data_IF_026011224745
#
_entry.id   IF_026011224745
#
_cell.length_a   1.000
_cell.length_b   1.000
_cell.length_c   1.000
_cell.angle_alpha   90.00
_cell.angle_beta   90.00
_cell.angle_gamma   90.00
#
_symmetry.space_group_name_H-M   'P 1'
#
loop_
_entity.id
_entity.type
_entity.pdbx_description
1 polymer ?
#
# COMPACT_ATOMS: atom_id res chain seq x y z
N UNK A 1 -10.79 -13.18 -45.25
CA UNK A 1 -11.84 -12.61 -44.91
C UNK A 1 -11.29 -12.14 -44.22
N UNK A 2 -9.79 -10.60 -44.02
CA UNK A 2 -9.36 -10.51 -42.34
C UNK A 2 -10.53 -9.19 -41.86
N UNK A 3 -11.21 -9.81 -41.01
CA UNK A 3 -12.21 -8.45 -40.07
C UNK A 3 -11.30 -7.83 -39.71
N UNK A 4 -10.97 -6.64 -40.06
CA UNK A 4 -10.07 -5.41 -39.38
C UNK A 4 -11.33 -4.98 -37.96
N UNK A 5 -11.34 -5.86 -36.99
CA UNK A 5 -11.79 -5.51 -36.13
C UNK A 5 -11.80 -3.99 -35.82
N UNK A 6 -12.81 -2.42 -36.16
CA UNK A 6 -12.45 -1.46 -35.77
C UNK A 6 -11.90 -1.58 -34.28
N UNK A 7 -10.78 -0.22 -34.29
CA UNK A 7 -10.29 0.27 -32.81
C UNK A 7 -11.28 0.34 -31.93
N UNK A 8 -12.18 0.54 -31.19
CA UNK A 8 -12.96 0.67 -30.25
C UNK A 8 -12.23 0.96 -29.00
N UNK A 9 -12.56 2.48 -28.81
CA UNK A 9 -12.30 2.75 -27.22
C UNK A 9 -12.79 2.67 -26.30
N UNK A 10 -11.70 2.99 -25.36
CA UNK A 10 -11.88 2.48 -23.88
C UNK A 10 -13.27 2.96 -23.07
N UNK A 11 -13.94 4.09 -23.28
CA UNK A 11 -15.10 4.28 -22.93
C UNK A 11 -16.00 3.66 -24.13
N UNK A 12 -16.14 3.35 -25.05
CA UNK A 12 -17.22 2.55 -25.76
C UNK A 12 -16.88 1.01 -25.72
N UNK A 13 -16.14 0.66 -25.19
CA UNK A 13 -15.70 -0.84 -24.78
C UNK A 13 -16.19 -0.86 -22.73
N UNK A 14 -16.05 0.10 -22.19
CA UNK A 14 -16.77 0.50 -20.94
C UNK A 14 -18.45 0.17 -20.48
N UNK A 15 -18.84 0.94 -21.90
CA UNK A 15 -20.62 0.88 -21.93
C UNK A 15 -20.89 -0.14 -22.28
N UNK A 16 -20.04 -0.87 -22.94
CA UNK A 16 -21.17 -2.51 -23.41
C UNK A 16 -20.76 -3.51 -22.64
N UNK A 17 -19.49 -3.29 -21.83
CA UNK A 17 -19.70 -4.00 -20.78
C UNK A 17 -19.97 -4.13 -19.50
N UNK A 18 -20.49 -2.75 -19.36
CA UNK A 18 -21.59 -2.52 -18.50
C UNK A 18 -22.61 -3.00 -18.88
N UNK A 19 -23.24 -2.59 -19.61
CA UNK A 19 -25.02 -2.55 -20.36
C UNK A 19 -24.51 -4.77 -20.58
N UNK A 20 -23.58 -4.82 -20.85
CA UNK A 20 -23.71 -6.33 -20.72
C UNK A 20 -23.74 -7.10 -19.08
N UNK A 21 -23.30 -6.66 -18.14
CA UNK A 21 -23.08 -6.69 -17.09
C UNK A 21 -24.71 -6.56 -16.08
N UNK A 22 -25.51 -5.41 -16.56
CA UNK A 22 -26.61 -5.18 -16.45
C UNK A 22 -27.67 -6.06 -16.93
N UNK A 23 -27.43 -6.27 -17.88
CA UNK A 23 -28.02 -7.20 -18.66
C UNK A 23 -28.01 -8.89 -18.00
N UNK A 24 -27.37 -8.89 -16.97
CA UNK A 24 -27.50 -10.11 -16.12
C UNK A 24 -27.90 -10.38 -14.65
N UNK A 25 -28.89 -9.62 -14.44
CA UNK A 25 -30.04 -9.89 -13.28
C UNK A 25 -30.70 -11.11 -13.39
N UNK A 26 -30.27 -12.14 -13.80
CA UNK A 26 -31.22 -13.74 -13.07
C UNK A 26 -32.78 -13.91 -13.76
N UNK A 27 -32.94 -12.91 -14.67
CA UNK A 27 -34.34 -13.85 -15.28
C UNK A 27 -33.89 -14.55 -17.04
N UNK A 28 -34.97 -15.11 -17.44
CA UNK A 28 -34.74 -15.56 -18.39
C UNK A 28 -34.74 -14.11 -19.82
N UNK A 29 -35.13 -13.25 -19.69
CA UNK A 29 -35.45 -12.41 -20.27
C UNK A 29 -33.89 -11.35 -20.52
N UNK A 30 -32.82 -11.89 -19.11
CA UNK A 30 -31.84 -11.05 -19.05
C UNK A 30 -30.48 -12.05 -20.11
N UNK A 31 -30.56 -13.12 -20.67
CA UNK A 31 -29.79 -13.65 -21.31
C UNK A 31 -30.48 -13.21 -22.58
N UNK A 32 -31.70 -13.39 -23.07
CA UNK A 32 -32.09 -13.18 -24.79
C UNK A 32 -31.33 -11.24 -24.78
N UNK A 33 -31.83 -10.75 -23.88
CA UNK A 33 -31.10 -9.27 -23.62
C UNK A 33 -29.46 -9.44 -23.97
N UNK A 34 -28.80 -10.07 -23.45
CA UNK A 34 -27.40 -10.36 -23.74
C UNK A 34 -27.31 -10.41 -24.86
N UNK A 35 -27.98 -11.76 -25.38
CA UNK A 35 -27.28 -12.40 -26.89
C UNK A 35 -27.51 -11.13 -27.42
N UNK A 36 -28.98 -10.34 -27.75
CA UNK A 36 -29.07 -9.21 -28.43
C UNK A 36 -28.20 -8.06 -28.65
N UNK A 37 -27.30 -8.15 -27.14
CA UNK A 37 -26.63 -6.75 -27.44
C UNK A 37 -25.13 -7.52 -27.71
N UNK A 38 -24.59 -8.38 -28.07
CA UNK A 38 -23.55 -9.36 -28.27
C UNK A 38 -23.73 -9.17 -29.71
N UNK A 39 -24.84 -9.32 -30.13
CA UNK A 39 -25.05 -9.23 -31.95
C UNK A 39 -24.83 -7.69 -32.11
N UNK A 40 -25.86 -7.04 -31.65
CA UNK A 40 -25.90 -5.51 -31.91
C UNK A 40 -24.16 -4.72 -31.89
N UNK A 41 -23.93 -5.21 -31.43
CA UNK A 41 -21.95 -4.48 -30.82
C UNK A 41 -21.20 -5.80 -31.74
N UNK A 42 -21.81 -6.58 -32.38
CA UNK A 42 -21.24 -7.57 -33.48
C UNK A 42 -19.46 -8.15 -32.38
N UNK A 43 -19.83 -8.44 -30.75
CA UNK A 43 -19.16 -9.24 -30.00
C UNK A 43 -19.11 -10.03 -29.66
N UNK A 44 -18.51 -10.90 -29.41
CA UNK A 44 -18.70 -12.16 -28.23
C UNK A 44 -18.15 -12.30 -27.17
N UNK A 45 -18.96 -12.97 -26.45
CA UNK A 45 -18.58 -13.22 -24.85
C UNK A 45 -17.10 -13.25 -24.04
N UNK A 46 -16.15 -13.90 -25.35
CA UNK A 46 -15.23 -14.21 -24.81
C UNK A 46 -14.17 -12.30 -25.37
N UNK A 47 -14.89 -11.86 -25.89
CA UNK A 47 -14.04 -10.26 -26.13
C UNK A 47 -14.82 -9.61 -25.01
N UNK A 48 -16.12 -9.60 -24.45
CA UNK A 48 -16.66 -8.73 -23.18
C UNK A 48 -15.64 -9.33 -22.52
N UNK A 49 -15.13 -10.06 -21.83
CA UNK A 49 -14.67 -10.81 -20.42
C UNK A 49 -13.34 -10.35 -20.74
N UNK A 50 -12.96 -10.42 -21.94
CA UNK A 50 -11.57 -9.32 -21.75
C UNK A 50 -11.23 -8.55 -22.20
N UNK A 51 -12.08 -7.58 -22.62
CA UNK A 51 -12.21 -5.91 -22.25
C UNK A 51 -12.35 -5.46 -20.96
N UNK A 52 -13.61 -6.44 -20.23
CA UNK A 52 -13.55 -6.10 -18.84
C UNK A 52 -11.89 -6.50 -17.83
N UNK A 53 -11.10 -7.10 -18.35
CA UNK A 53 -10.12 -7.47 -17.63
C UNK A 53 -9.32 -5.86 -17.86
N UNK A 54 -9.10 -5.83 -19.34
CA UNK A 54 -8.49 -4.40 -19.60
C UNK A 54 -9.18 -3.65 -18.89
N UNK A 55 -9.95 -3.23 -19.06
CA UNK A 55 -10.46 -1.84 -17.93
C UNK A 55 -10.03 -2.12 -16.53
N UNK A 56 -10.32 -3.36 -15.92
CA UNK A 56 -10.28 -3.16 -14.83
C UNK A 56 -8.51 -3.45 -14.41
N UNK A 57 -7.89 -3.50 -15.24
CA UNK A 57 -6.21 -2.97 -15.16
C UNK A 57 -5.67 -1.92 -15.47
N UNK A 58 -6.60 -1.21 -16.55
CA UNK A 58 -6.35 0.42 -16.72
C UNK A 58 -7.07 1.20 -15.39
N UNK A 59 -8.44 0.80 -15.03
CA UNK A 59 -8.77 1.43 -13.67
C UNK A 59 -7.65 0.79 -12.21
N UNK A 60 -7.00 -0.17 -12.45
CA UNK A 60 -6.04 -0.58 -11.71
C UNK A 60 -4.49 0.51 -11.71
N UNK A 61 -4.60 0.62 -12.85
CA UNK A 61 -3.11 1.48 -13.21
C UNK A 61 -3.50 2.99 -13.13
N UNK A 62 -5.25 3.91 -12.91
CA UNK A 62 -4.74 4.95 -13.05
C UNK A 62 -5.23 5.07 -11.47
N UNK A 63 -6.06 4.07 -10.85
CA UNK A 63 -6.44 4.38 -9.17
C UNK A 63 -4.45 4.25 -8.37
N UNK A 64 -3.13 3.57 -8.94
CA UNK A 64 -2.27 3.22 -8.23
C UNK A 64 -1.34 4.99 -8.96
N UNK A 65 -1.70 5.51 -9.72
CA UNK A 65 -1.15 6.75 -10.40
C UNK A 65 -1.97 7.71 -9.16
N UNK A 66 -2.73 8.31 -9.42
CA UNK A 66 -3.29 8.60 -8.17
C UNK A 66 -3.19 8.78 -6.61
N UNK A 67 -2.99 7.48 -6.36
CA UNK A 67 -2.78 7.08 -5.24
C UNK A 67 -0.71 7.64 -4.47
N UNK A 68 -0.28 7.16 -5.58
CA UNK A 68 1.25 8.18 -5.69
C UNK A 68 1.22 9.84 -5.74
N UNK A 69 0.53 9.98 -6.21
CA UNK A 69 0.01 12.01 -5.94
C UNK A 69 -0.69 12.07 -4.90
N UNK A 70 -1.71 11.59 -4.29
CA UNK A 70 -2.09 11.89 -3.30
C UNK A 70 -1.09 11.83 -2.03
N UNK A 71 -0.51 10.26 -1.72
CA UNK A 71 0.68 10.00 -0.73
C UNK A 71 1.66 11.05 -0.64
N UNK A 72 1.85 11.67 -1.99
CA UNK A 72 3.42 12.71 -1.68
C UNK A 72 2.64 14.15 -1.42
N UNK A 73 1.70 14.52 -1.64
CA UNK A 73 1.08 15.43 -0.83
C UNK A 73 0.76 15.69 0.13
N UNK A 74 0.61 14.19 0.46
CA UNK A 74 -0.10 14.20 2.57
C UNK A 74 1.44 14.27 3.10
N UNK A 75 2.53 13.80 2.40
CA UNK A 75 4.04 14.01 2.86
C UNK A 75 4.33 15.08 2.98
N UNK A 76 3.64 16.01 2.06
CA UNK A 76 4.25 17.38 1.63
C UNK A 76 3.13 17.91 3.17
N UNK A 77 2.39 18.04 2.87
CA UNK A 77 1.71 18.80 4.01
C UNK A 77 2.03 18.50 5.30
N UNK A 78 2.43 17.15 5.76
CA UNK A 78 2.79 16.62 6.96
C UNK A 78 4.33 17.05 7.30
N UNK A 79 5.11 17.41 6.55
CA UNK A 79 6.75 18.34 6.54
C UNK A 79 6.36 19.74 6.91
N UNK A 80 5.67 20.37 6.13
CA UNK A 80 5.55 21.87 6.42
C UNK A 80 4.90 22.14 7.37
N UNK A 81 3.81 21.11 7.59
CA UNK A 81 2.86 21.89 8.86
C UNK A 81 2.24 22.98 9.06
N UNK A 82 1.86 23.35 7.21
CA UNK A 82 1.56 24.95 7.15
C UNK A 82 -0.36 24.87 7.23
N UNK A 83 -0.46 23.35 7.06
CA UNK A 83 -2.25 23.23 7.42
C UNK A 83 -2.55 23.39 8.52
N UNK A 84 -4.11 23.60 8.44
CA UNK A 84 -4.66 23.88 9.71
C UNK A 84 -4.56 22.45 10.54
N UNK A 85 -5.27 22.44 11.89
CA UNK A 85 -4.83 21.97 12.86
C UNK A 85 -5.59 20.14 12.27
N UNK A 86 -6.72 20.31 11.59
CA UNK A 86 -7.89 19.11 11.02
C UNK A 86 -7.24 18.83 9.95
N UNK A 87 -6.64 19.53 8.75
CA UNK A 87 -6.23 19.04 7.67
C UNK A 87 -4.87 18.21 7.94
N UNK A 88 -4.13 18.49 9.33
CA UNK A 88 -2.56 18.15 9.72
C UNK A 88 -3.55 16.78 10.18
N UNK A 89 -4.32 16.64 11.11
CA UNK A 89 -5.11 15.21 11.67
C UNK A 89 -5.04 14.46 10.43
N UNK A 90 -5.95 15.06 9.62
CA UNK A 90 -6.41 14.51 8.33
C UNK A 90 -5.13 13.42 7.30
N UNK A 91 -3.99 14.50 6.90
CA UNK A 91 -2.81 13.77 6.57
C UNK A 91 -2.30 12.82 7.24
N UNK A 92 -2.13 12.62 8.63
CA UNK A 92 -1.66 11.64 9.69
C UNK A 92 -2.39 10.44 9.40
N UNK A 93 -3.86 10.62 9.99
CA UNK A 93 -4.66 9.42 9.44
C UNK A 93 -4.74 8.73 7.87
N UNK A 94 -4.71 9.55 6.74
CA UNK A 94 -4.35 9.23 5.49
C UNK A 94 -3.19 8.60 5.85
N UNK A 95 -1.77 9.13 5.75
CA UNK A 95 -0.65 8.23 5.80
C UNK A 95 -0.40 7.16 6.39
N UNK A 96 -0.95 6.82 7.49
CA UNK A 96 -0.64 5.60 8.77
C UNK A 96 -1.86 4.61 7.70
N UNK A 97 -2.84 4.98 6.97
CA UNK A 97 -4.09 4.11 6.11
C UNK A 97 -3.26 3.40 4.86
N UNK A 98 -2.39 4.76 4.35
CA UNK A 98 -1.83 4.35 3.15
C UNK A 98 -0.29 3.25 4.01
N UNK A 99 0.17 3.23 5.02
CA UNK A 99 0.98 2.31 4.90
C UNK A 99 0.88 1.05 5.02
N UNK A 100 -0.18 0.86 5.82
CA UNK A 100 -1.22 -0.55 5.51
C UNK A 100 -1.47 -1.28 4.15
N UNK A 101 -1.83 -0.12 3.16
CA UNK A 101 -2.50 -0.78 1.75
C UNK A 101 -2.45 0.77 1.07
N UNK A 102 -1.35 0.63 0.57
CA UNK A 102 -0.73 1.73 -0.18
C UNK A 102 -0.87 1.55 -1.74
N UNK A 103 -1.91 0.24 -2.05
CA UNK A 103 -2.11 -0.30 -3.26
C UNK A 103 -3.63 -0.59 -3.26
N UNK A 104 -4.58 -0.22 -2.54
CA UNK A 104 -6.09 -0.16 -2.14
C UNK A 104 -6.52 1.35 -1.73
N UNK A 105 -6.56 1.83 -2.68
CA UNK A 105 -7.82 3.04 -2.45
C UNK A 105 -8.77 3.43 -1.42
N UNK A 106 -9.77 2.29 -1.72
CA UNK A 106 -10.87 2.68 -1.00
C UNK A 106 -10.12 1.69 1.00
N UNK A 107 -9.65 0.83 0.51
CA UNK A 107 -9.31 0.42 2.34
C UNK A 107 -8.69 1.33 2.94
N UNK A 108 -7.62 2.51 1.81
CA UNK A 108 -6.86 3.76 2.59
C UNK A 108 -8.09 4.77 2.73
N UNK A 109 -9.05 4.89 2.69
CA UNK A 109 -10.22 5.81 2.36
C UNK A 109 -11.26 5.33 4.05
N UNK A 110 -10.94 4.48 3.75
CA UNK A 110 -11.74 3.30 4.99
C UNK A 110 -10.89 3.18 6.67
N UNK A 111 -10.06 3.07 6.00
CA UNK A 111 -8.94 3.17 7.48
C UNK A 111 -8.50 4.43 7.83
N UNK A 112 -8.47 5.68 7.01
CA UNK A 112 -8.51 6.86 7.58
C UNK A 112 -9.54 7.22 7.85
N UNK A 113 -11.00 7.38 7.74
CA UNK A 113 -12.05 7.56 8.63
C UNK A 113 -11.91 6.38 9.80
N UNK A 114 -11.88 5.61 9.96
CA UNK A 114 -11.66 4.94 11.08
C UNK A 114 -10.68 5.63 12.17
N UNK A 115 -9.31 5.73 12.04
CA UNK A 115 -8.65 6.17 12.51
C UNK A 115 -9.29 8.01 13.25
N UNK A 116 -9.62 8.77 12.01
CA UNK A 116 -9.99 9.58 12.54
C UNK A 116 -11.27 10.05 13.74
N UNK A 117 -12.26 8.96 13.25
CA UNK A 117 -13.27 8.89 14.24
C UNK A 117 -12.82 8.01 15.68
N UNK A 118 -11.92 7.27 15.72
CA UNK A 118 -11.31 6.63 17.25
C UNK A 118 -10.75 8.05 17.72
N UNK A 119 -10.07 8.65 17.22
CA UNK A 119 -8.98 10.23 17.43
C UNK A 119 -9.87 10.90 18.30
N UNK A 120 -10.99 11.24 17.15
CA UNK A 120 -12.06 12.05 17.97
C UNK A 120 -13.58 11.84 18.77
N UNK A 121 -13.22 10.42 19.64
CA UNK A 121 -14.28 9.62 20.15
C UNK A 121 -13.12 10.18 21.29
N UNK A 122 -11.84 9.80 21.50
CA UNK A 122 -10.97 9.78 22.48
C UNK A 122 -11.06 11.13 23.35
N UNK A 123 -10.69 11.97 22.22
CA UNK A 123 -10.26 13.25 22.62
C UNK A 123 -11.60 13.98 23.52
N UNK A 124 -12.57 13.34 23.09
CA UNK A 124 -14.32 13.87 23.48
C UNK A 124 -14.51 13.02 24.98
N UNK A 125 -14.22 11.82 25.23
CA UNK A 125 -14.16 11.07 25.88
C UNK A 125 -13.30 11.95 27.53
N UNK A 126 -11.64 12.29 26.66
CA UNK A 126 -11.01 13.25 27.55
C UNK A 126 -11.23 14.00 28.44
N UNK A 127 -12.83 14.61 27.74
CA UNK A 127 -12.65 16.21 28.69
C UNK A 127 -12.48 17.22 27.36
N UNK A 128 -11.36 17.13 26.02
CA UNK A 128 -10.47 17.95 25.47
C UNK A 128 -11.44 18.74 24.88
N UNK A 129 -11.38 19.62 24.43
CA UNK A 129 -12.46 20.73 23.51
C UNK A 129 -12.57 19.76 22.20
N UNK A 130 -13.41 19.43 21.85
CA UNK A 130 -13.67 19.13 20.49
C UNK A 130 -12.92 19.61 19.10
N UNK A 131 -12.33 19.36 18.46
CA UNK A 131 -12.03 20.11 17.22
C UNK A 131 -13.56 20.23 16.62
N UNK A 132 -13.13 21.63 15.59
CA UNK A 132 -14.86 22.26 15.14
C UNK A 132 -15.36 21.00 14.35
N UNK A 133 -16.54 21.67 14.27
CA UNK A 133 -17.93 20.93 13.45
C UNK A 133 -17.34 20.86 11.97
N UNK A 134 -16.15 21.90 11.75
CA UNK A 134 -14.86 20.94 10.67
C UNK A 134 -14.65 20.39 10.08
N UNK A 135 -14.22 19.48 11.88
CA UNK A 135 -13.17 18.37 11.21
C UNK A 135 -14.28 17.26 11.25
N UNK A 136 -15.51 17.00 12.02
CA UNK A 136 -16.39 16.32 11.58
C UNK A 136 -16.99 16.44 10.50
N UNK A 137 -16.92 17.30 9.88
CA UNK A 137 -18.15 17.78 8.33
C UNK A 137 -16.35 17.00 7.31
N UNK A 138 -15.62 17.49 7.92
CA UNK A 138 -14.33 16.80 6.99
C UNK A 138 -14.15 15.44 6.45
N UNK A 139 -14.49 14.62 7.59
CA UNK A 139 -14.92 12.83 7.77
C UNK A 139 -16.13 12.73 7.28
N UNK A 140 -17.09 13.40 7.27
CA UNK A 140 -18.20 13.22 6.37
C UNK A 140 -18.18 13.07 5.47
N UNK A 141 -17.82 14.65 5.07
CA UNK A 141 -17.56 14.84 2.88
C UNK A 141 -16.62 13.76 2.47
N UNK A 142 -15.88 12.78 3.15
CA UNK A 142 -14.75 11.77 2.70
C UNK A 142 -16.00 10.37 2.73
N UNK A 143 -16.62 10.55 3.02
CA UNK A 143 -17.84 8.97 2.88
C UNK A 143 -19.01 9.14 2.04
N UNK A 144 -18.43 8.48 0.74
CA UNK A 144 -19.82 8.03 -0.46
C UNK A 144 -20.27 7.16 0.36
N UNK A 145 -21.98 7.21 -0.43
CA UNK A 145 -23.04 6.34 -0.32
C UNK A 145 -22.74 5.04 -0.72
N UNK A 146 -21.99 4.72 -1.24
CA UNK A 146 -21.13 3.69 -1.40
C UNK A 146 -20.60 3.04 -0.38
N UNK A 147 -19.72 4.05 0.46
CA UNK A 147 -19.22 3.58 1.73
C UNK A 147 -19.84 3.34 2.72
N UNK A 148 -20.88 4.05 2.80
CA UNK A 148 -22.18 3.57 3.96
C UNK A 148 -22.66 2.61 3.35
N UNK A 149 -23.35 2.34 1.91
CA UNK A 149 -23.90 1.22 1.82
C UNK A 149 -22.73 -0.38 2.03
N UNK A 150 -21.65 0.24 1.88
CA UNK A 150 -20.86 -1.29 1.63
C UNK A 150 -20.99 -1.34 3.27
N UNK A 151 -20.69 -0.27 4.22
CA UNK A 151 -20.79 -0.72 5.70
C UNK A 151 -21.99 -1.45 5.82
N UNK A 152 -23.12 -0.42 5.66
CA UNK A 152 -24.80 -0.83 6.08
C UNK A 152 -24.62 -2.53 5.27
N UNK A 153 -24.46 -3.03 4.74
CA UNK A 153 -24.61 -4.24 3.58
C UNK A 153 -24.37 -5.65 4.30
N UNK A 154 -23.83 -5.55 5.48
CA UNK A 154 -23.55 -6.67 6.37
C UNK A 154 -22.13 -7.40 5.82
N UNK A 155 -21.97 -6.97 4.37
CA UNK A 155 -20.28 -7.41 4.26
C UNK A 155 -19.06 -6.26 5.33
N UNK A 156 -19.62 -6.72 6.45
CA UNK A 156 -18.85 -5.57 7.52
C UNK A 156 -17.72 -6.94 8.13
N UNK A 157 -17.64 -7.84 8.01
CA UNK A 157 -16.82 -9.24 8.17
C UNK A 157 -15.58 -8.79 7.51
N UNK A 158 -15.95 -8.13 6.37
CA UNK A 158 -14.70 -7.83 5.64
C UNK A 158 -13.50 -6.38 5.75
N UNK A 159 -14.53 -5.41 6.54
CA UNK A 159 -13.81 -4.28 6.25
C UNK A 159 -13.77 -3.32 7.73
N UNK A 160 -14.60 -3.81 9.19
CA UNK A 160 -13.95 -3.35 9.99
C UNK A 160 -13.23 -3.92 11.25
N UNK A 161 -12.19 -4.80 10.76
CA UNK A 161 -11.56 -5.44 11.64
C UNK A 161 -10.26 -5.25 11.41
N UNK A 162 -9.98 -3.89 11.67
CA UNK A 162 -8.26 -3.34 12.03
C UNK A 162 -7.38 -5.04 12.65
N UNK A 163 -8.42 -5.03 13.16
CA UNK A 163 -7.40 -6.97 14.18
C UNK A 163 -7.89 -7.71 13.47
N UNK A 164 -8.57 -8.25 12.44
CA UNK A 164 -8.66 -9.53 11.49
C UNK A 164 -8.31 -9.38 10.02
N UNK A 165 -7.75 -8.62 9.61
CA UNK A 165 -7.33 -8.09 8.61
C UNK A 165 -5.59 -8.17 8.99
N UNK A 166 -4.64 -9.63 8.75
CA UNK A 166 -4.07 -10.15 9.56
C UNK A 166 -2.96 -9.36 10.59
N UNK A 167 -3.86 -8.93 11.33
CA UNK A 167 -3.23 -8.76 13.29
C UNK A 167 -3.08 -9.42 14.05
N UNK A 168 -4.03 -10.18 14.17
CA UNK A 168 -4.62 -10.86 15.01
C UNK A 168 -3.77 -12.63 15.39
N UNK A 169 -2.52 -12.55 14.48
CA UNK A 169 -1.67 -13.81 14.82
C UNK A 169 -0.24 -12.99 15.20
N UNK A 170 0.19 -13.33 16.61
CA UNK A 170 1.31 -13.15 16.74
C UNK A 170 2.32 -13.26 16.13
N UNK A 171 2.63 -13.79 15.33
CA UNK A 171 3.56 -14.49 14.59
C UNK A 171 4.47 -13.98 13.30
N UNK A 172 3.33 -12.99 12.88
CA UNK A 172 3.08 -12.56 11.19
C UNK A 172 3.32 -11.15 11.18
N UNK A 173 3.96 -10.15 11.77
CA UNK A 173 3.43 -8.73 11.09
C UNK A 173 4.34 -8.52 9.67
N UNK A 174 3.35 -8.84 8.56
CA UNK A 174 3.78 -8.05 7.27
C UNK A 174 4.75 -6.62 7.22
N UNK A 175 4.78 -5.80 8.59
CA UNK A 175 5.79 -4.61 8.77
C UNK A 175 6.45 -5.26 9.08
N UNK A 176 7.08 -6.22 10.18
CA UNK A 176 8.27 -6.33 10.42
C UNK A 176 9.02 -7.55 8.87
N UNK A 177 8.41 -7.67 8.20
CA UNK A 177 8.68 -8.52 6.91
C UNK A 177 9.13 -7.76 6.36
N UNK A 178 8.66 -6.54 5.83
CA UNK A 178 8.84 -5.08 4.90
C UNK A 178 10.13 -4.56 5.55
N UNK A 179 10.20 -4.60 6.67
CA UNK A 179 11.36 -4.33 7.30
C UNK A 179 13.13 -5.04 6.88
N UNK A 180 12.35 -6.45 7.41
CA UNK A 180 13.85 -7.29 7.13
C UNK A 180 13.93 -6.95 5.54
N UNK A 181 13.13 -7.21 4.63
CA UNK A 181 13.67 -7.01 3.53
C UNK A 181 14.41 -5.93 3.31
N UNK A 182 13.95 -4.13 3.87
CA UNK A 182 14.64 -3.14 3.51
C UNK A 182 16.30 -2.87 3.85
N UNK A 183 16.17 -3.72 5.63
CA UNK A 183 17.17 -4.46 5.95
C UNK A 183 18.44 -5.01 5.32
N UNK A 184 17.93 -5.94 4.69
CA UNK A 184 19.01 -6.28 3.19
C UNK A 184 18.91 -5.71 2.44
N UNK A 185 18.07 -5.05 1.68
CA UNK A 185 18.50 -4.50 0.42
C UNK A 185 19.09 -3.43 0.52
N UNK A 186 19.68 -2.83 2.15
CA UNK A 186 20.45 -1.31 1.91
C UNK A 186 21.50 -2.12 2.78
N UNK A 187 22.11 -3.47 2.37
CA UNK A 187 23.31 -4.05 3.32
C UNK A 187 24.53 -3.79 2.62
N UNK A 188 25.86 -3.63 2.84
CA UNK A 188 26.89 -3.55 2.32
C UNK A 188 27.32 -4.65 1.67
N UNK A 189 27.06 -5.71 2.22
CA UNK A 189 27.49 -7.67 1.31
C UNK A 189 26.17 -8.21 0.42
N UNK A 190 25.32 -7.22 -0.09
CA UNK A 190 24.39 -7.97 -1.08
C UNK A 190 24.53 -7.90 -2.28
N UNK A 191 25.78 -7.74 -3.16
CA UNK A 191 26.64 -7.76 -3.84
C UNK A 191 26.23 -8.69 -4.62
N UNK A 192 25.78 -8.55 -6.03
CA UNK A 192 25.74 -9.27 -7.48
C UNK A 192 27.23 -8.68 -7.90
N UNK A 193 27.81 -9.56 -8.99
CA UNK A 193 28.92 -8.87 -9.48
C UNK A 193 28.46 -7.81 -10.13
N UNK A 194 27.67 -7.42 -10.72
CA UNK A 194 26.74 -6.01 -11.14
C UNK A 194 26.27 -4.55 -10.06
N UNK A 195 26.71 -5.45 -8.80
CA UNK A 195 26.73 -4.37 -7.63
C UNK A 195 25.52 -4.20 -7.21
N UNK A 196 23.84 -5.33 -7.46
CA UNK A 196 22.76 -5.41 -7.68
C UNK A 196 22.51 -5.65 -5.94
N UNK A 197 21.22 -5.89 -5.59
CA UNK A 197 20.83 -7.08 -4.42
C UNK A 197 19.08 -7.63 -4.80
N UNK A 198 19.08 -8.39 -4.93
CA UNK A 198 18.23 -9.67 -5.34
C UNK A 198 17.01 -9.48 -4.27
N UNK A 199 15.96 -9.76 -4.96
CA UNK A 199 14.62 -10.54 -3.81
C UNK A 199 14.12 -11.44 -3.46
N UNK A 200 15.42 -12.71 -4.42
CA UNK A 200 15.95 -13.83 -4.04
C UNK A 200 16.03 -14.53 -2.90
N UNK A 201 17.36 -13.62 -3.12
CA UNK A 201 18.51 -13.39 -1.86
C UNK A 201 17.45 -13.20 -0.30
N UNK A 202 16.96 -11.95 -0.42
CA UNK A 202 16.02 -11.85 0.47
C UNK A 202 15.27 -12.84 1.03
N UNK A 203 14.61 -12.86 -0.17
CA UNK A 203 13.63 -14.12 0.49
C UNK A 203 14.38 -15.88 0.82
N UNK A 204 15.26 -15.72 0.78
CA UNK A 204 16.14 -16.86 1.02
C UNK A 204 15.99 -17.05 2.47
N UNK A 205 17.20 -15.64 2.75
CA UNK A 205 17.13 -15.14 4.20
C UNK A 205 15.72 -15.20 5.39
N UNK A 206 15.26 -14.56 4.45
CA UNK A 206 13.54 -15.01 5.58
C UNK A 206 13.25 -16.17 5.72
N UNK A 207 13.20 -17.74 4.25
CA UNK A 207 12.70 -18.47 4.93
C UNK A 207 13.31 -19.54 5.69
N UNK A 208 15.03 -19.18 5.66
CA UNK A 208 16.04 -19.87 6.18
C UNK A 208 15.95 -19.34 7.77
N UNK A 209 15.23 -18.41 8.13
CA UNK A 209 15.03 -18.09 9.50
C UNK A 209 16.19 -17.02 9.94
N UNK A 210 16.92 -16.69 9.63
CA UNK A 210 17.90 -15.56 10.31
C UNK A 210 17.86 -14.39 10.49
N UNK A 211 16.11 -14.05 10.22
CA UNK A 211 15.83 -12.38 10.94
C UNK A 211 15.23 -13.30 12.18
N UNK A 212 15.13 -12.18 13.15
CA UNK A 212 14.62 -12.67 14.74
C UNK A 212 13.14 -13.49 14.74
N UNK A 213 12.35 -13.69 13.66
CA UNK A 213 11.20 -13.97 13.95
C UNK A 213 10.76 -14.60 12.15
N UNK A 214 10.52 -15.94 12.54
CA UNK A 214 10.33 -17.15 11.77
C UNK A 214 9.27 -16.98 11.11
N UNK A 215 9.04 -16.77 9.71
CA UNK A 215 8.48 -16.61 9.02
C UNK A 215 8.15 -17.22 7.65
N UNK A 216 8.64 -18.38 7.57
CA UNK A 216 8.84 -19.60 6.09
C UNK A 216 7.53 -19.21 5.26
N UNK A 217 8.02 -18.67 3.86
CA UNK A 217 6.92 -18.00 3.22
C UNK A 217 7.36 -18.70 2.01
N UNK A 218 6.41 -18.83 1.30
CA UNK A 218 6.43 -19.74 -0.07
C UNK A 218 6.76 -18.24 -1.04
N UNK A 219 7.51 -18.85 -2.14
CA UNK A 219 8.11 -17.94 -3.13
C UNK A 219 6.95 -16.64 -3.33
N UNK A 220 5.38 -17.17 -3.89
CA UNK A 220 4.50 -16.81 -4.47
C UNK A 220 3.35 -15.65 -3.41
N UNK A 221 4.08 -16.45 -2.24
CA UNK A 221 3.15 -15.54 -0.84
C UNK A 221 4.21 -14.02 -1.07
N UNK A 222 5.42 -14.22 -0.82
CA UNK A 222 6.82 -13.25 -0.76
C UNK A 222 6.41 -12.28 -1.96
N UNK A 223 6.26 -12.52 -3.16
CA UNK A 223 6.38 -11.57 -4.56
C UNK A 223 4.89 -10.87 -4.47
N UNK A 224 3.42 -11.84 -3.63
CA UNK A 224 2.69 -11.00 -3.80
C UNK A 224 2.74 -9.94 -2.53
N UNK A 225 3.25 -10.13 -1.56
CA UNK A 225 3.32 -8.99 -0.40
C UNK A 225 4.75 -8.14 -1.29
N UNK A 226 5.46 -8.22 -1.43
CA UNK A 226 6.41 -7.12 -2.03
C UNK A 226 5.62 -6.53 -3.22
N UNK A 227 5.11 -7.23 -4.21
CA UNK A 227 4.36 -6.22 -5.04
C UNK A 227 3.30 -5.31 -4.61
N UNK A 228 2.41 -5.77 -3.27
CA UNK A 228 1.28 -5.07 -2.68
C UNK A 228 2.10 -4.50 -1.83
N UNK A 229 2.42 -4.31 -1.14
CA UNK A 229 3.48 -3.56 0.41
C UNK A 229 4.40 -2.76 0.27
N UNK A 230 5.41 -3.12 -0.97
CA UNK A 230 6.90 -3.05 -1.11
C UNK A 230 7.32 -1.43 -1.15
N UNK A 231 6.23 -0.51 -1.91
CA UNK A 231 6.63 0.97 -1.47
C UNK A 231 6.36 1.41 -0.50
N UNK A 232 5.62 0.80 0.71
CA UNK A 232 5.50 1.78 1.85
C UNK A 232 6.82 0.71 2.92
N UNK A 233 7.29 -0.22 2.28
CA UNK A 233 8.50 -0.77 3.02
C UNK A 233 9.96 0.04 3.73
N UNK A 234 10.04 1.19 3.25
CA UNK A 234 10.86 1.86 3.77
C UNK A 234 10.73 2.84 5.03
N UNK A 235 9.27 2.74 5.06
CA UNK A 235 8.79 3.55 6.00
C UNK A 235 8.04 2.83 6.99
N UNK A 236 8.13 1.45 7.17
CA UNK A 236 7.90 0.95 7.96
C UNK A 236 9.54 0.35 8.80
N UNK A 237 10.47 0.48 7.85
CA UNK A 237 11.91 0.15 8.45
C UNK A 237 12.36 1.26 9.42
N UNK A 238 11.83 2.53 8.80
CA UNK A 238 12.28 3.95 9.64
C UNK A 238 11.46 3.54 11.17
N UNK A 239 10.37 3.03 10.51
CA UNK A 239 9.38 3.30 11.56
C UNK A 239 9.55 2.68 12.96
N UNK A 240 10.77 1.34 12.86
CA UNK A 240 10.96 0.45 13.38
C UNK A 240 12.25 0.48 14.27
N UNK A 241 13.12 1.20 13.31
CA UNK A 241 14.73 1.36 13.35
C UNK A 241 15.49 2.44 13.63
N UNK A 242 14.74 3.51 13.06
CA UNK A 242 15.34 4.61 13.55
C UNK A 242 14.41 6.05 13.63
N UNK A 243 13.29 5.90 14.31
CA UNK A 243 12.34 7.05 14.79
C UNK A 243 11.31 6.58 16.00
N UNK A 244 11.46 7.71 16.70
CA UNK A 244 10.51 7.71 17.94
C UNK A 244 9.41 7.79 17.58
N UNK A 245 8.73 8.42 17.22
CA UNK A 245 7.52 8.35 16.44
C UNK A 245 7.29 7.33 15.74
N UNK A 246 5.91 6.81 16.33
CA UNK A 246 5.10 5.65 15.64
C UNK A 246 4.45 6.04 14.40
N UNK A 247 4.51 5.89 13.59
CA UNK A 247 3.21 6.12 12.17
C UNK A 247 2.21 4.98 11.95
N UNK A 248 2.23 3.61 12.48
CA UNK A 248 1.70 2.41 12.20
C UNK A 248 0.74 2.23 13.70
N UNK A 249 -0.52 3.95 13.36
CA UNK A 249 -1.33 3.55 14.13
C UNK A 249 -3.03 2.37 14.02
N UNK A 250 -3.35 2.57 15.29
CA UNK A 250 -4.52 1.24 15.68
C UNK A 250 -5.51 2.07 16.22
N UNK A 251 -6.83 2.46 15.13
CA UNK A 251 -8.17 3.31 15.89
C UNK A 251 -8.53 2.42 17.07
N UNK A 252 -8.08 1.01 17.81
CA UNK A 252 -8.65 -0.01 18.56
C UNK A 252 -7.75 0.44 19.92
N UNK A 253 -6.57 1.20 19.63
CA UNK A 253 -5.35 1.94 21.01
C UNK A 253 -5.96 2.68 22.08
N UNK A 254 -6.19 2.41 22.99
CA UNK A 254 -6.50 3.25 23.77
C UNK A 254 -5.95 5.02 24.14
N UNK A 255 -4.69 4.48 23.02
CA UNK A 255 -3.64 6.05 23.39
C UNK A 255 -3.54 6.38 21.81
N UNK A 256 -4.56 5.73 21.44
CA UNK A 256 -4.00 6.37 19.97
C UNK A 256 -4.00 8.38 19.83
N UNK A 257 -5.17 9.27 20.65
CA UNK A 257 -4.68 10.37 20.90
C UNK A 257 -3.26 11.29 21.27
N UNK A 258 -2.49 10.01 21.88
CA UNK A 258 -1.44 10.45 22.59
C UNK A 258 -0.66 10.69 21.27
N UNK A 259 -0.42 9.36 20.66
CA UNK A 259 0.79 9.16 19.17
C UNK A 259 0.43 10.32 18.54
N UNK A 260 -0.93 10.04 18.08
CA UNK A 260 -1.60 11.30 17.23
C UNK A 260 -0.79 12.94 17.88
N UNK A 261 -1.14 13.55 18.89
CA UNK A 261 -0.73 14.22 19.37
C UNK A 261 0.85 14.69 19.47
N UNK A 262 1.50 13.52 19.54
CA UNK A 262 2.80 13.35 19.79
C UNK A 262 3.60 13.55 18.27
N UNK A 263 3.02 13.14 17.59
CA UNK A 263 3.19 13.44 16.04
C UNK A 263 2.78 15.00 15.37
N UNK A 264 2.29 15.49 16.28
CA UNK A 264 1.71 16.76 15.96
C UNK A 264 2.64 17.80 16.33
N UNK A 265 3.12 17.21 17.66
CA UNK A 265 4.19 18.06 17.84
C UNK A 265 5.60 18.05 17.90
N UNK A 266 6.13 17.33 17.26
CA UNK A 266 7.64 17.12 17.17
C UNK A 266 7.93 16.90 15.64
N UNK A 267 8.05 18.39 15.42
CA UNK A 267 8.24 18.50 13.61
C UNK A 267 9.25 18.22 12.99
N UNK A 268 10.43 18.50 13.77
CA UNK A 268 11.97 17.92 13.92
C UNK A 268 12.03 16.56 13.46
N UNK A 269 11.24 15.89 14.32
CA UNK A 269 11.22 14.31 14.27
C UNK A 269 9.90 13.74 13.29
N UNK A 270 9.31 14.60 12.71
CA UNK A 270 8.60 14.01 11.70
C UNK A 270 9.72 14.29 10.29
N UNK A 271 10.20 15.79 10.56
CA UNK A 271 11.20 15.97 9.21
C UNK A 271 12.52 15.02 8.43
N UNK A 272 13.00 14.48 10.00
CA UNK A 272 14.01 13.61 9.98
C UNK A 272 13.62 12.05 9.68
N UNK A 273 12.28 12.14 10.21
CA UNK A 273 11.78 10.58 9.81
C UNK A 273 11.58 10.33 8.02
N UNK A 274 10.85 11.59 7.41
CA UNK A 274 10.49 11.56 5.86
C UNK A 274 12.04 11.42 5.61
N UNK A 275 13.12 12.60 5.90
CA UNK A 275 14.24 12.45 5.02
C UNK A 275 15.56 11.54 5.17
N UNK A 276 14.88 10.55 6.45
CA UNK A 276 15.40 8.89 6.12
C UNK A 276 14.71 8.19 5.46
N UNK A 277 13.55 8.37 5.31
CA UNK A 277 12.89 7.68 4.81
C UNK A 277 13.09 7.69 3.01
N UNK A 278 13.34 8.91 2.59
CA UNK A 278 13.71 8.77 1.01
C UNK A 278 15.12 8.80 0.78
N UNK A 279 16.19 8.68 1.60
CA UNK A 279 17.34 8.14 2.10
C UNK A 279 17.35 7.06 1.66
N UNK A 280 16.56 6.00 2.11
CA UNK A 280 16.41 4.53 1.86
C UNK A 280 15.55 4.43 0.60
N UNK A 281 14.86 5.28 0.41
CA UNK A 281 14.22 4.46 -1.20
C UNK A 281 15.30 5.41 -2.31
N UNK A 282 16.14 6.40 -2.33
CA UNK A 282 17.46 6.59 -2.89
C UNK A 282 18.31 4.92 -3.00
N UNK A 283 18.60 4.58 -2.10
CA UNK A 283 19.14 3.24 -1.87
C UNK A 283 19.02 2.05 -2.74
N UNK A 284 17.49 2.05 -2.28
CA UNK A 284 16.89 0.76 -2.58
C UNK A 284 16.40 1.10 -4.14
N UNK A 285 16.59 2.14 -4.23
CA UNK A 285 16.16 2.45 -6.60
C UNK A 285 17.69 2.39 -7.10
N UNK A 286 19.13 2.28 -6.26
CA UNK A 286 20.29 2.18 -7.20
C UNK A 286 20.44 0.87 -6.99
N UNK A 287 20.11 0.18 -5.94
CA UNK A 287 20.91 -1.36 -5.75
C UNK A 287 19.92 -1.99 -6.20
N UNK A 288 18.38 -2.20 -6.11
CA UNK A 288 17.73 -3.33 -6.43
C UNK A 288 17.62 -3.38 -7.88
N UNK A 289 17.19 -4.76 -8.29
CA UNK A 289 17.33 -5.18 -10.11
C UNK A 289 16.33 -4.43 -10.58
N UNK A 290 16.42 -3.31 -11.22
CA UNK A 290 15.16 -2.40 -12.09
C UNK A 290 14.09 -3.02 -12.27
N UNK A 291 14.24 -4.62 -12.77
CA UNK A 291 12.86 -5.61 -12.87
C UNK A 291 11.97 -5.12 -11.73
N UNK A 292 12.46 -5.34 -10.53
CA UNK A 292 11.56 -5.13 -9.25
C UNK A 292 11.17 -4.10 -9.03
N UNK A 293 11.97 -3.06 -9.62
CA UNK A 293 11.87 -1.31 -9.30
C UNK A 293 10.56 -1.12 -9.96
N UNK A 294 10.37 -1.52 -11.23
CA UNK A 294 9.39 -0.89 -12.08
C UNK A 294 8.07 -1.74 -11.91
N UNK A 295 7.94 -2.16 -10.49
CA UNK A 295 6.50 -2.50 -10.31
C UNK A 295 6.37 -1.95 -9.17
N UNK A 296 6.86 -1.60 -8.16
CA UNK A 296 7.32 -0.52 -7.74
C UNK A 296 7.17 0.94 -7.84
N UNK A 297 6.16 2.01 -7.55
CA UNK A 297 6.03 3.35 -7.71
C UNK A 297 6.60 4.36 -6.37
N UNK A 298 7.62 4.83 -5.46
CA UNK A 298 7.85 4.78 -3.85
C UNK A 298 6.97 6.99 -4.33
N UNK A 299 6.95 7.17 -3.67
CA UNK A 299 6.29 8.61 -3.40
C UNK A 299 7.97 9.10 -3.89
N UNK A 300 7.54 10.64 -4.45
CA UNK A 300 8.49 11.49 -4.72
C UNK A 300 8.57 12.97 -3.58
N UNK A 301 10.27 13.08 -3.08
CA UNK A 301 10.04 13.65 -1.97
C UNK A 301 10.08 15.48 -2.42
N UNK A 302 8.92 15.70 -1.35
CA UNK A 302 8.74 16.91 -1.29
C UNK A 302 9.86 17.90 -1.83
N UNK A 303 9.63 19.32 -2.78
CA UNK A 303 10.95 19.65 -2.79
C UNK A 303 11.93 20.21 -1.54
N UNK A 304 11.00 20.87 -0.24
CA UNK A 304 11.83 21.52 0.57
C UNK A 304 12.12 20.13 1.29
N UNK A 305 12.00 18.64 1.03
CA UNK A 305 12.83 17.46 2.03
C UNK A 305 14.05 16.62 1.14
N UNK A 306 14.60 17.15 1.76
CA UNK A 306 16.03 16.46 0.91
C UNK A 306 16.44 15.07 1.58
N UNK A 307 16.46 14.10 0.86
CA UNK A 307 16.64 12.79 1.57
C UNK A 307 18.04 12.68 2.46
N UNK A 308 18.16 12.04 3.61
CA UNK A 308 19.14 12.44 3.87
C UNK A 308 19.74 10.98 3.83
N UNK A 309 21.45 11.05 3.94
CA UNK A 309 22.08 9.44 3.78
C UNK A 309 21.84 8.80 5.43
N UNK A 310 21.41 7.40 4.90
CA UNK A 310 21.10 6.09 5.99
C UNK A 310 22.61 5.60 6.28
N UNK A 311 22.98 4.93 7.29
CA UNK A 311 24.25 3.78 7.28
C UNK A 311 23.68 2.84 6.67
N UNK A 312 24.68 2.05 6.19
CA UNK A 312 24.00 0.92 5.50
C UNK A 312 23.95 -0.28 6.86
N UNK A 313 23.02 -1.32 6.51
CA UNK A 313 23.46 -2.54 7.51
C UNK A 313 24.65 -3.41 7.36
N UNK A 314 25.04 -3.60 8.30
CA UNK A 314 25.97 -4.98 8.55
C UNK A 314 24.92 -6.60 8.40
N UNK A 315 25.02 -7.78 7.47
CA UNK A 315 24.70 -8.79 7.95
C UNK A 315 25.22 -9.66 8.45
N UNK A 316 25.17 -10.14 9.31
CA UNK A 316 25.66 -11.34 10.53
C UNK A 316 26.59 -12.63 9.66
N UNK A 317 27.28 -12.85 10.08
CA UNK A 317 28.22 -14.37 9.14
C UNK A 317 27.31 -15.62 8.57
N UNK A 318 26.18 -15.94 9.77
CA UNK A 318 25.08 -16.74 9.67
C UNK A 318 24.69 -16.29 8.14
N UNK A 319 24.13 -14.93 7.96
CA UNK A 319 23.30 -15.11 6.95
C UNK A 319 23.91 -14.80 5.83
N UNK A 320 25.19 -14.27 5.64
CA UNK A 320 26.20 -14.20 4.68
C UNK A 320 26.81 -15.79 4.36
N UNK A 321 26.52 -16.51 5.56
CA UNK A 321 27.12 -18.09 5.23
C UNK A 321 26.21 -18.67 4.45
N UNK A 322 24.84 -18.67 4.57
CA UNK A 322 23.48 -18.67 4.09
C UNK A 322 23.28 -18.29 2.14
N UNK A 323 23.40 -17.05 2.36
CA UNK A 323 23.96 -16.76 1.05
C UNK A 323 24.98 -17.49 -0.18
N UNK A 324 25.77 -17.85 0.75
CA UNK A 324 26.77 -18.80 -0.39
C UNK A 324 26.76 -19.65 -0.09
N UNK A 325 26.11 -20.70 0.39
CA UNK A 325 25.44 -22.23 0.20
C UNK A 325 24.00 -22.24 -0.83
N UNK A 326 23.55 -21.15 -0.60
CA UNK A 326 22.36 -20.54 -1.84
C UNK A 326 22.83 -20.33 -3.12
N UNK A 327 24.02 -20.07 -3.66
CA UNK A 327 24.98 -19.73 -4.56
C UNK A 327 25.29 -21.25 -4.95
N UNK A 328 25.95 -22.15 -4.23
CA UNK A 328 26.53 -23.55 -4.47
C UNK A 328 25.36 -24.03 -5.07
N UNK A 329 24.54 -24.16 -4.78
CA UNK A 329 23.02 -25.03 -5.21
C UNK A 329 22.14 -24.92 -6.33
N UNK A 330 22.52 -23.22 -6.62
CA UNK A 330 21.50 -22.88 -7.86
C UNK A 330 22.43 -23.33 -9.34
N UNK A 331 23.96 -23.51 -9.04
CA UNK A 331 24.52 -23.95 -10.22
C UNK A 331 24.57 -24.77 -10.63
N UNK A 332 23.63 -26.02 -9.74
CA UNK A 332 23.51 -27.55 -10.06
C UNK A 332 22.10 -27.82 -10.50
N UNK A 333 21.12 -26.98 -10.73
CA UNK A 333 20.27 -26.59 -11.46
C UNK A 333 19.82 -25.50 -12.52
N UNK A 334 20.34 -25.74 -13.49
CA UNK A 334 19.89 -25.11 -14.77
C UNK A 334 19.29 -25.74 -15.45
#
# INVERSE_FOLDING_TARGET
MVRQLLKRTDKEKADIVSAYERAGSGSAESDETRQQLLKDNNVSVSTIYRWKRELIEIGKTASKADSILRISQIIESLHTGTCDKVNFIDSICSFSAWLRWPQDTDRQRIGSVCLASAYLNLMTAKGRSTPPRAAERLIYNKLTYSDVTLALSGNLEAYADFNEIPYQKPIYYNRNLLRDIIYYLISDLAYSPDGRVSLNRAHALIRDGHFHRQAARSRRSFDQLWKALGVSAPFHYVDQDQSSLNWVLDPADLYLDEYIDEIIELSQDRRAYFEKCFGIISLVNDRLDPRAINALHFPTPPPALTPQAVPLTMLDDSMLASLSDFHKNRFYFN
#
